data_IF_677828675084
#
_entry.id   IF_677828675084
#
_cell.length_a   1.000
_cell.length_b   1.000
_cell.length_c   1.000
_cell.angle_alpha   90.00
_cell.angle_beta   90.00
_cell.angle_gamma   90.00
#
_symmetry.space_group_name_H-M   'P 1'
#
loop_
_entity.id
_entity.type
_entity.pdbx_description
1 polymer ?
#
# COMPACT_ATOMS: atom_id res chain seq x y z
N UNK A 1 44.39 -15.53 3.75
CA UNK A 1 44.00 -14.01 3.28
C UNK A 1 42.41 -13.76 2.65
N UNK A 2 41.66 -12.91 3.94
CA UNK A 2 40.41 -12.40 3.85
C UNK A 2 40.84 -11.58 2.87
N UNK A 3 39.72 -11.27 1.65
CA UNK A 3 39.69 -10.09 1.75
C UNK A 3 38.06 -9.44 1.65
N UNK A 4 38.06 -8.25 2.64
CA UNK A 4 37.46 -7.52 2.76
C UNK A 4 36.53 -6.88 1.57
N UNK A 5 35.27 -7.71 0.98
CA UNK A 5 35.08 -6.76 0.00
C UNK A 5 34.08 -5.60 0.26
N UNK A 6 35.15 -4.69 0.35
CA UNK A 6 34.68 -3.20 1.07
C UNK A 6 33.37 -2.45 0.20
N UNK A 7 31.83 -2.76 0.90
CA UNK A 7 31.04 -2.46 -0.04
C UNK A 7 31.40 -0.32 -0.35
N UNK A 8 31.13 -0.16 -1.56
CA UNK A 8 31.28 0.65 -2.41
C UNK A 8 29.60 1.52 -2.07
N UNK A 9 29.66 2.32 -1.00
CA UNK A 9 28.40 3.16 -0.48
C UNK A 9 28.63 4.28 -1.63
N UNK A 10 27.98 3.55 -3.21
CA UNK A 10 27.10 4.54 -3.66
C UNK A 10 26.36 5.64 -4.12
N UNK A 11 26.85 6.27 -3.17
CA UNK A 11 26.06 7.88 -2.99
C UNK A 11 26.00 8.56 -4.32
N UNK A 12 25.08 8.14 -5.32
CA UNK A 12 25.01 8.77 -6.37
C UNK A 12 23.58 9.17 -6.46
N UNK A 13 23.98 10.80 -6.26
CA UNK A 13 22.54 11.83 -5.76
C UNK A 13 22.41 11.59 -7.69
N UNK A 14 20.93 11.51 -7.84
CA UNK A 14 20.52 12.16 -9.01
C UNK A 14 20.49 13.49 -9.25
N UNK A 15 21.32 14.24 -8.50
CA UNK A 15 21.14 16.01 -8.27
C UNK A 15 22.20 16.28 -9.41
N UNK A 16 23.08 15.56 -10.23
CA UNK A 16 23.96 15.62 -10.75
C UNK A 16 23.46 15.94 -12.34
N UNK A 17 24.33 17.15 -12.88
CA UNK A 17 24.10 17.91 -14.20
C UNK A 17 23.56 16.84 -15.42
N UNK A 18 23.83 15.58 -15.51
CA UNK A 18 23.54 14.69 -16.71
C UNK A 18 21.63 14.47 -16.61
N UNK A 19 21.99 13.63 -17.48
CA UNK A 19 20.76 13.08 -17.93
C UNK A 19 20.27 12.01 -16.91
N UNK A 20 19.19 11.51 -16.43
CA UNK A 20 18.72 10.96 -15.74
C UNK A 20 18.66 9.39 -16.82
N UNK A 21 19.23 8.11 -15.97
CA UNK A 21 19.37 6.93 -16.65
C UNK A 21 18.81 6.01 -16.08
N UNK A 22 18.28 5.06 -16.87
CA UNK A 22 17.72 3.49 -16.48
C UNK A 22 18.19 2.93 -15.37
N UNK A 23 19.58 3.03 -14.95
CA UNK A 23 20.41 2.58 -13.91
C UNK A 23 20.39 3.57 -12.70
N UNK A 24 20.13 4.73 -13.15
CA UNK A 24 19.76 5.37 -11.73
C UNK A 24 18.13 5.35 -11.31
N UNK A 25 17.19 5.05 -12.03
CA UNK A 25 15.91 4.79 -11.79
C UNK A 25 16.03 3.57 -10.56
N UNK A 26 16.55 2.45 -11.24
CA UNK A 26 16.73 0.99 -10.33
C UNK A 26 17.26 1.53 -9.22
N UNK A 27 18.66 2.20 -9.06
CA UNK A 27 19.33 2.56 -7.79
C UNK A 27 18.79 3.46 -6.90
N UNK A 28 17.89 4.25 -7.18
CA UNK A 28 16.69 4.91 -6.77
C UNK A 28 15.90 3.85 -5.78
N UNK A 29 15.32 2.74 -6.56
CA UNK A 29 14.34 1.88 -6.37
C UNK A 29 14.50 1.57 -5.10
N UNK A 30 15.88 1.02 -4.98
CA UNK A 30 16.75 0.21 -4.51
C UNK A 30 16.62 0.80 -2.89
N UNK A 31 17.24 2.15 -3.20
CA UNK A 31 17.22 3.52 -2.23
C UNK A 31 16.48 3.51 -1.36
N UNK A 32 14.62 3.76 -1.95
CA UNK A 32 13.73 4.22 -1.66
C UNK A 32 13.30 2.95 -0.92
N UNK A 33 14.08 1.50 -1.01
CA UNK A 33 13.15 0.46 -0.52
C UNK A 33 12.08 -0.07 -0.36
N UNK A 34 11.32 0.50 -1.85
CA UNK A 34 10.02 -0.04 -2.33
C UNK A 34 9.99 -0.81 -2.90
N UNK A 35 8.69 -1.65 -3.25
CA UNK A 35 8.73 -3.12 -3.95
C UNK A 35 8.15 -2.21 -5.18
N UNK A 36 8.51 -3.03 -6.57
CA UNK A 36 8.45 -2.55 -7.99
C UNK A 36 7.22 -2.47 -8.34
N UNK A 37 6.02 -3.13 -7.91
CA UNK A 37 4.47 -2.46 -8.10
C UNK A 37 3.94 -1.43 -7.53
N UNK A 38 5.04 -1.06 -6.42
CA UNK A 38 4.23 0.43 -5.49
C UNK A 38 5.52 1.16 -5.89
N UNK A 39 6.60 1.58 -6.70
CA UNK A 39 7.44 2.51 -7.19
C UNK A 39 7.05 2.29 -8.72
N UNK A 40 6.28 1.42 -9.58
CA UNK A 40 5.50 1.77 -10.10
C UNK A 40 4.84 2.67 -10.68
N UNK A 41 3.45 2.15 -9.48
CA UNK A 41 2.26 3.29 -8.98
C UNK A 41 2.91 4.37 -8.70
N UNK A 42 3.60 4.38 -7.84
CA UNK A 42 4.40 5.92 -7.56
C UNK A 42 4.59 6.86 -8.34
N UNK A 43 5.56 6.19 -9.70
CA UNK A 43 5.72 7.24 -10.65
C UNK A 43 4.42 6.60 -11.62
N UNK A 44 3.18 6.69 -11.52
CA UNK A 44 2.94 6.70 -12.50
C UNK A 44 2.82 5.87 -13.74
N UNK A 45 3.78 5.33 -13.98
CA UNK A 45 4.46 4.57 -14.86
C UNK A 45 3.88 3.08 -15.25
N UNK A 46 3.81 2.32 -15.98
CA UNK A 46 3.15 0.97 -16.57
C UNK A 46 4.38 0.11 -16.00
N UNK A 47 3.95 -1.34 -16.52
CA UNK A 47 5.35 -2.47 -16.76
C UNK A 47 5.71 -2.66 -17.76
N UNK A 48 5.24 -1.96 -18.67
CA UNK A 48 5.94 -2.08 -20.17
C UNK A 48 6.83 -0.84 -20.16
N UNK A 49 6.55 0.22 -19.81
CA UNK A 49 7.46 1.59 -19.64
C UNK A 49 8.51 0.54 -18.21
N UNK A 50 8.72 0.51 -17.36
CA UNK A 50 9.88 -0.32 -16.53
C UNK A 50 10.47 -1.28 -17.38
N UNK A 51 9.81 -2.03 -18.28
CA UNK A 51 10.25 -3.23 -19.21
C UNK A 51 11.65 -1.90 -20.04
N UNK A 52 10.78 -1.21 -20.70
CA UNK A 52 12.09 -0.37 -21.64
C UNK A 52 12.75 0.24 -20.89
N UNK A 53 12.66 1.25 -19.77
CA UNK A 53 13.72 1.71 -19.26
C UNK A 53 14.70 0.42 -18.91
N UNK A 54 14.68 -0.63 -18.47
CA UNK A 54 14.94 -1.65 -18.14
C UNK A 54 16.01 -2.49 -19.10
N UNK A 55 15.48 -2.43 -20.32
CA UNK A 55 16.20 -2.99 -21.62
C UNK A 55 17.52 -2.76 -21.69
N UNK A 56 17.85 -1.39 -21.77
CA UNK A 56 18.94 -0.59 -21.78
C UNK A 56 19.42 0.47 -20.47
N UNK A 57 19.70 -0.08 -19.65
CA UNK A 57 19.60 0.72 -18.23
C UNK A 57 20.65 1.68 -18.33
N UNK A 58 21.44 1.92 -19.54
CA UNK A 58 22.71 3.03 -19.55
C UNK A 58 22.42 4.18 -20.34
N UNK A 59 21.02 3.95 -21.17
CA UNK A 59 20.60 4.71 -21.88
C UNK A 59 19.70 5.85 -21.34
N UNK A 60 20.04 7.68 -21.74
CA UNK A 60 19.28 8.36 -20.48
C UNK A 60 17.23 8.15 -20.60
N UNK A 61 16.69 8.33 -19.92
CA UNK A 61 15.58 8.56 -19.79
C UNK A 61 15.20 9.66 -20.78
N UNK A 62 14.26 9.61 -21.50
CA UNK A 62 13.65 10.39 -22.69
C UNK A 62 12.05 11.77 -22.16
N UNK A 63 11.78 11.12 -21.24
CA UNK A 63 10.55 11.53 -20.44
C UNK A 63 11.08 12.59 -19.30
N UNK A 64 10.98 13.46 -19.64
CA UNK A 64 11.52 14.74 -18.95
C UNK A 64 10.44 14.81 -17.36
N UNK A 65 9.08 14.81 -17.45
CA UNK A 65 8.40 14.61 -15.89
C UNK A 65 8.96 13.03 -15.80
N UNK A 66 9.14 12.46 -15.56
CA UNK A 66 9.15 10.90 -15.19
C UNK A 66 10.96 11.04 -14.84
N UNK A 67 11.76 11.89 -15.03
CA UNK A 67 13.28 12.45 -14.90
C UNK A 67 12.87 13.22 -13.56
N UNK A 68 12.07 14.31 -13.74
CA UNK A 68 11.99 15.87 -12.83
C UNK A 68 11.69 14.98 -11.90
N UNK A 69 10.66 13.78 -11.71
CA UNK A 69 9.61 12.96 -10.72
C UNK A 69 11.20 12.37 -9.54
N UNK A 70 11.98 12.01 -10.49
CA UNK A 70 13.16 10.75 -9.87
C UNK A 70 13.73 11.58 -9.09
N UNK A 71 14.10 12.76 -9.64
CA UNK A 71 15.10 13.67 -8.91
C UNK A 71 14.28 14.42 -8.02
N UNK A 72 12.93 14.73 -7.80
CA UNK A 72 12.56 15.01 -6.53
C UNK A 72 12.25 14.06 -5.62
N UNK A 73 12.06 12.60 -6.09
CA UNK A 73 11.91 11.40 -5.28
C UNK A 73 13.47 11.08 -4.04
N UNK A 74 14.83 11.68 -5.03
CA UNK A 74 16.32 11.02 -4.86
C UNK A 74 16.31 12.52 -3.90
N UNK A 75 15.94 13.60 -3.82
CA UNK A 75 15.79 14.41 -2.89
C UNK A 75 15.28 14.60 -1.82
N UNK A 76 14.00 14.34 -1.99
CA UNK A 76 13.11 14.10 -0.91
C UNK A 76 12.57 12.90 -0.75
N UNK A 77 12.93 11.92 -0.47
CA UNK A 77 12.64 10.95 -0.07
C UNK A 77 11.12 10.40 0.67
N UNK A 78 11.20 11.48 2.11
CA UNK A 78 10.26 11.05 2.85
C UNK A 78 8.80 11.85 1.90
N UNK A 79 8.74 11.93 0.10
CA UNK A 79 7.63 11.95 -0.34
C UNK A 79 7.14 10.46 -0.99
N UNK A 80 8.04 9.71 -0.40
CA UNK A 80 7.47 8.44 -0.65
C UNK A 80 6.76 7.48 0.76
N UNK A 81 5.66 8.13 0.81
CA UNK A 81 4.62 7.56 1.68
C UNK A 81 3.94 6.25 1.22
N UNK A 82 4.93 5.20 1.77
CA UNK A 82 4.40 3.61 1.60
C UNK A 82 3.03 3.68 1.11
N UNK A 83 2.80 3.32 0.12
CA UNK A 83 0.89 2.97 0.37
C UNK A 83 0.67 2.23 1.67
N UNK A 84 -0.21 2.30 2.39
CA UNK A 84 -1.00 1.42 3.44
C UNK A 84 -1.27 0.10 2.83
N UNK A 85 -0.66 -1.13 3.46
CA UNK A 85 -0.88 -2.31 3.59
C UNK A 85 -2.01 -2.68 3.66
N UNK A 86 -3.02 -3.71 2.99
CA UNK A 86 -4.20 -4.55 4.02
C UNK A 86 -3.85 -4.40 5.81
N UNK A 87 -2.55 -5.11 5.58
CA UNK A 87 -2.05 -5.97 7.04
C UNK A 87 -1.89 -4.51 7.77
N UNK A 88 -1.88 -3.27 7.48
CA UNK A 88 -1.59 -2.07 8.40
C UNK A 88 -3.17 -1.55 8.59
N UNK A 89 -4.50 -1.46 7.57
CA UNK A 89 -5.58 -2.00 8.55
C UNK A 89 -5.77 -2.76 9.89
N UNK A 90 -5.52 -3.99 9.26
CA UNK A 90 -5.93 -5.18 10.24
C UNK A 90 -5.19 -4.68 11.17
N UNK A 91 -3.85 -4.36 11.49
CA UNK A 91 -3.39 -3.94 12.50
C UNK A 91 -3.90 -2.36 13.61
N UNK A 92 -4.18 -1.70 12.51
CA UNK A 92 -5.01 -0.23 13.27
C UNK A 92 -6.36 -0.59 14.21
N UNK A 93 -6.71 -1.47 13.18
CA UNK A 93 -8.52 -2.07 13.59
C UNK A 93 -8.19 -2.56 14.98
N UNK A 94 -7.09 -3.71 15.21
CA UNK A 94 -6.45 -4.36 16.33
C UNK A 94 -6.36 -3.45 17.67
N UNK A 95 -5.74 -2.84 17.58
CA UNK A 95 -5.28 -1.33 18.37
C UNK A 95 -6.22 -0.73 18.59
N UNK A 96 -6.81 -0.19 17.90
CA UNK A 96 -8.63 0.45 18.13
C UNK A 96 -8.84 -0.01 19.02
N UNK A 97 -9.35 -1.59 19.35
CA UNK A 97 -10.20 -2.26 20.04
C UNK A 97 -9.24 -2.64 20.93
N UNK A 98 -7.67 -2.69 21.59
CA UNK A 98 -7.13 -2.57 22.47
C UNK A 98 -7.16 -1.24 23.49
N UNK A 99 -7.41 -0.11 22.59
CA UNK A 99 -7.11 1.05 23.24
C UNK A 99 -8.72 1.71 23.83
N UNK A 100 -9.46 0.74 23.21
CA UNK A 100 -11.34 1.27 23.00
C UNK A 100 -11.88 -0.29 23.40
N UNK A 101 -11.74 -0.79 24.65
CA UNK A 101 -12.34 -1.95 25.01
C UNK A 101 -13.82 -2.32 24.49
N UNK A 102 -14.56 -1.23 24.49
CA UNK A 102 -15.96 -0.81 24.93
C UNK A 102 -16.29 -1.18 23.29
N UNK A 103 -15.22 -1.00 22.04
CA UNK A 103 -15.56 -0.56 21.16
C UNK A 103 -16.77 -2.02 20.59
N UNK A 104 -18.16 -1.36 19.67
CA UNK A 104 -19.00 -2.35 19.74
C UNK A 104 -18.52 -3.56 18.19
N UNK A 105 -18.47 -4.07 18.41
CA UNK A 105 -17.51 -4.77 16.98
C UNK A 105 -18.32 -6.08 16.37
N UNK A 106 -19.11 -6.40 15.52
CA UNK A 106 -19.71 -7.31 15.10
C UNK A 106 -18.84 -8.79 15.29
N UNK A 107 -17.50 -8.67 15.15
CA UNK A 107 -16.75 -10.08 15.33
C UNK A 107 -15.18 -9.41 15.98
N UNK A 108 -14.44 -10.26 15.98
CA UNK A 108 -13.05 -10.04 16.79
C UNK A 108 -12.11 -9.32 15.49
N UNK A 109 -11.47 -8.38 15.75
CA UNK A 109 -10.74 -7.57 14.55
C UNK A 109 -9.40 -8.44 14.16
N UNK A 110 -9.71 -8.62 13.16
CA UNK A 110 -8.90 -9.65 12.29
C UNK A 110 -8.87 -9.49 11.06
N UNK A 111 -8.04 -10.36 10.61
CA UNK A 111 -8.06 -10.28 8.55
C UNK A 111 -9.17 -10.52 8.21
N UNK A 112 -10.21 -11.58 9.08
CA UNK A 112 -11.89 -11.67 8.25
C UNK A 112 -12.36 -10.52 8.69
N UNK A 113 -12.16 -9.65 9.29
CA UNK A 113 -12.83 -8.71 9.88
C UNK A 113 -12.73 -7.75 8.33
N UNK A 114 -11.49 -7.08 8.19
CA UNK A 114 -10.86 -6.56 7.01
C UNK A 114 -11.76 -7.05 6.06
N UNK A 115 -11.46 -7.67 6.23
CA UNK A 115 -11.79 -8.87 4.38
C UNK A 115 -13.45 -8.25 3.79
N UNK A 116 -14.34 -8.29 4.86
CA UNK A 116 -15.56 -8.22 5.12
C UNK A 116 -16.10 -6.53 5.19
N UNK A 117 -15.09 -5.84 5.65
CA UNK A 117 -14.95 -4.11 5.44
C UNK A 117 -14.30 -3.73 4.57
N UNK A 118 -14.20 -4.30 3.23
CA UNK A 118 -13.46 -4.33 2.08
C UNK A 118 -14.40 -4.77 0.88
N UNK A 119 -15.47 -4.95 1.37
CA UNK A 119 -16.36 -5.82 0.56
C UNK A 119 -15.97 -6.67 -0.07
N UNK A 120 -14.94 -7.59 0.49
CA UNK A 120 -14.89 -9.20 0.46
C UNK A 120 -14.92 -10.43 0.92
N UNK A 121 -14.56 -11.17 0.68
CA UNK A 121 -14.39 -12.75 1.53
C UNK A 121 -13.67 -12.44 2.77
N UNK A 122 -14.10 -12.59 3.95
CA UNK A 122 -13.44 -12.77 5.06
C UNK A 122 -11.87 -13.30 4.99
N UNK A 123 -11.73 -14.08 4.07
CA UNK A 123 -10.64 -14.39 3.85
C UNK A 123 -9.79 -14.03 3.05
N UNK A 124 -9.81 -13.27 2.21
CA UNK A 124 -9.03 -11.90 1.13
C UNK A 124 -8.31 -11.71 1.90
N UNK A 125 -8.31 -11.06 2.98
CA UNK A 125 -7.26 -10.18 3.31
C UNK A 125 -6.19 -11.29 4.08
N UNK A 126 -6.44 -12.17 4.76
CA UNK A 126 -5.39 -13.18 4.74
C UNK A 126 -4.56 -13.62 3.32
N UNK A 127 -5.30 -13.68 2.36
CA UNK A 127 -4.47 -14.55 1.02
C UNK A 127 -3.43 -13.14 0.82
N UNK A 128 -3.68 -11.75 0.67
CA UNK A 128 -3.18 -10.59 0.44
C UNK A 128 -1.98 -10.31 1.47
N UNK A 129 -2.40 -10.99 2.69
CA UNK A 129 -1.10 -10.60 3.90
C UNK A 129 0.01 -11.82 3.40
N UNK A 130 -0.19 -12.87 2.66
CA UNK A 130 0.37 -14.31 2.65
C UNK A 130 0.71 -13.51 0.81
N UNK A 131 0.74 -12.76 0.33
CA UNK A 131 1.16 -12.67 -0.95
C UNK A 131 0.14 -13.71 -1.85
N UNK A 132 -0.31 -14.59 -1.71
CA UNK A 132 -1.29 -15.65 -2.66
C UNK A 132 -2.09 -14.74 -3.23
N UNK A 133 -2.57 -13.54 -3.31
CA UNK A 133 -3.31 -13.39 -3.97
C UNK A 133 -2.53 -11.63 -3.93
N UNK A 134 -3.27 -10.77 -4.75
CA UNK A 134 -3.02 -8.91 -4.67
C UNK A 134 -4.99 -8.38 -4.84
N UNK A 135 -4.46 -7.51 -3.83
CA UNK A 135 -6.11 -6.68 -3.94
C UNK A 135 -5.91 -6.02 -5.25
N UNK A 136 -7.13 -5.62 -5.52
CA UNK A 136 -7.79 -4.32 -6.45
C UNK A 136 -7.09 -3.22 -6.13
N UNK A 137 -6.84 -2.22 -7.65
CA UNK A 137 -6.68 -1.11 -7.03
C UNK A 137 -7.68 -0.57 -6.40
N UNK A 138 -9.13 -0.34 -6.67
CA UNK A 138 -10.51 -0.33 -5.90
C UNK A 138 -10.16 -0.12 -4.34
N UNK A 139 -9.52 -1.65 -3.84
CA UNK A 139 -9.76 -2.26 -2.86
C UNK A 139 -8.57 -1.36 -1.97
N UNK A 140 -7.66 -1.30 -2.67
CA UNK A 140 -5.99 -0.45 -1.92
C UNK A 140 -6.85 0.99 -1.80
N UNK A 141 -7.34 2.06 -2.72
CA UNK A 141 -8.48 2.51 -2.34
C UNK A 141 -9.01 3.32 -1.18
N UNK A 142 -9.87 1.56 -1.22
CA UNK A 142 -10.72 1.59 0.25
C UNK A 142 -9.79 1.95 1.51
N UNK A 143 -8.79 0.90 1.50
CA UNK A 143 -7.78 0.82 2.57
C UNK A 143 -7.25 2.07 3.02
N UNK A 144 -6.99 3.03 1.69
CA UNK A 144 -5.85 4.12 2.23
C UNK A 144 -7.18 4.90 2.93
N UNK A 145 -8.26 5.30 2.17
CA UNK A 145 -9.72 5.96 2.85
C UNK A 145 -10.23 5.76 3.98
N UNK A 146 -9.82 4.40 4.50
CA UNK A 146 -9.91 3.97 5.96
C UNK A 146 -9.14 4.29 7.15
N UNK A 147 -7.91 4.10 6.81
CA UNK A 147 -6.66 4.22 7.59
C UNK A 147 -6.58 5.87 7.71
N UNK A 148 -6.79 6.85 6.57
CA UNK A 148 -6.80 7.96 6.82
C UNK A 148 -7.95 8.71 7.65
N UNK A 149 -9.08 7.82 7.48
CA UNK A 149 -10.68 8.40 8.31
C UNK A 149 -10.37 7.61 9.98
N UNK A 150 -9.98 6.50 10.08
CA UNK A 150 -9.64 6.39 11.73
C UNK A 150 -8.15 6.92 12.17
N UNK A 151 -7.25 7.33 11.38
CA UNK A 151 -6.27 8.43 12.25
C UNK A 151 -6.40 9.45 12.65
N UNK A 152 -7.13 9.87 11.60
CA UNK A 152 -7.65 11.55 11.64
C UNK A 152 -8.56 12.34 12.24
N UNK A 153 -9.56 10.96 13.25
CA UNK A 153 -10.59 11.27 14.07
C UNK A 153 -9.93 11.45 15.38
N UNK A 154 -10.77 11.87 16.38
CA UNK A 154 -10.33 11.79 17.67
C UNK A 154 -11.11 10.78 18.41
N UNK A 155 -12.39 10.28 17.77
CA UNK A 155 -13.11 8.86 17.94
C UNK A 155 -12.83 7.83 17.63
N UNK A 156 -12.13 7.07 17.11
CA UNK A 156 -11.63 6.00 15.72
C UNK A 156 -12.35 4.74 16.13
N UNK A 157 -13.34 4.22 17.46
CA UNK A 157 -13.55 3.47 17.52
C UNK A 157 -15.20 3.69 17.28
N UNK A 158 -15.54 4.69 17.58
CA UNK A 158 -17.08 4.85 17.07
C UNK A 158 -16.90 4.76 15.28
N UNK A 159 -16.00 5.57 14.90
CA UNK A 159 -16.14 5.60 13.76
C UNK A 159 -15.63 4.24 13.12
N UNK A 160 -15.20 3.59 13.60
CA UNK A 160 -14.82 1.97 13.03
C UNK A 160 -16.06 1.41 13.24
N UNK A 161 -17.12 1.27 14.99
CA UNK A 161 -18.25 0.44 14.75
C UNK A 161 -19.35 1.51 13.75
N UNK A 162 -19.21 2.71 13.88
CA UNK A 162 -20.17 3.00 12.36
C UNK A 162 -20.16 2.86 11.17
N UNK A 163 -18.58 2.05 10.65
CA UNK A 163 -18.44 2.04 8.99
C UNK A 163 -18.47 0.32 9.57
N UNK A 164 -18.27 -0.44 10.63
CA UNK A 164 -19.56 -1.91 9.99
C UNK A 164 -21.01 -1.26 10.39
N UNK A 165 -21.58 -0.73 10.78
CA UNK A 165 -22.94 -0.53 10.49
C UNK A 165 -22.89 -0.09 8.78
N UNK A 166 -22.53 0.53 8.26
CA UNK A 166 -22.39 0.45 6.98
C UNK A 166 -22.83 -0.35 5.62
N UNK A 167 -20.99 -1.51 6.18
CA UNK A 167 -21.31 -2.80 5.64
C UNK A 167 -21.91 -3.85 5.76
N UNK A 168 -23.20 -3.56 7.23
CA UNK A 168 -23.79 -4.71 7.53
C UNK A 168 -25.31 -4.01 6.57
N UNK A 169 -25.59 -2.81 6.35
CA UNK A 169 -26.62 -2.15 5.73
C UNK A 169 -26.16 -2.34 4.29
N UNK A 170 -25.26 -2.40 3.51
CA UNK A 170 -24.98 -2.61 2.15
C UNK A 170 -24.82 -4.19 1.77
N UNK A 171 -24.51 -5.14 2.86
CA UNK A 171 -24.94 -6.61 3.02
C UNK A 171 -26.24 -6.52 2.97
N UNK A 172 -27.24 -5.99 3.64
CA UNK A 172 -28.97 -6.50 4.06
C UNK A 172 -29.55 -5.79 2.68
N UNK A 173 -28.59 -4.62 1.67
CA UNK A 173 -29.51 -4.14 0.38
C UNK A 173 -29.10 -5.41 -1.04
N UNK A 174 -28.53 -6.24 -0.38
CA UNK A 174 -28.08 -7.01 -1.36
C UNK A 174 -28.27 -8.20 -0.80
N UNK A 175 -29.03 -8.68 -0.14
CA UNK A 175 -29.97 -10.04 0.60
C UNK A 175 -29.18 -10.57 0.99
N UNK A 176 -27.83 -10.27 2.08
CA UNK A 176 -27.33 -10.91 2.88
C UNK A 176 -27.79 -10.65 4.31
N UNK A 177 -28.22 -11.35 4.63
CA UNK A 177 -29.00 -11.19 6.79
C UNK A 177 -27.65 -10.08 7.14
N UNK A 178 -27.00 -11.43 7.33
CA UNK A 178 -25.84 -10.75 8.53
C UNK A 178 -24.25 -11.35 7.66
N UNK A 179 -24.11 -10.02 7.72
CA UNK A 179 -22.75 -10.47 6.71
C UNK A 179 -21.28 -11.01 7.26
N UNK A 180 -21.95 -10.82 8.92
CA UNK A 180 -20.34 -10.97 9.40
C UNK A 180 -20.64 -12.61 10.02
N UNK A 181 -21.85 -12.82 10.22
CA UNK A 181 -22.22 -14.12 10.44
C UNK A 181 -21.95 -14.98 9.45
N UNK A 182 -22.23 -14.75 8.14
CA UNK A 182 -22.17 -15.49 6.84
C UNK A 182 -20.87 -15.42 5.99
N UNK A 183 -20.16 -14.61 5.93
CA UNK A 183 -18.88 -14.26 5.94
C UNK A 183 -18.14 -13.99 4.33
N UNK A 184 -19.42 -14.02 3.56
CA UNK A 184 -19.73 -13.55 2.24
C UNK A 184 -20.45 -12.54 1.91
N UNK A 185 -19.70 -12.16 1.02
CA UNK A 185 -21.15 -11.10 0.00
C UNK A 185 -21.40 -11.73 -1.02
N UNK A 186 -22.29 -11.36 -1.45
CA UNK A 186 -22.84 -12.32 -2.76
C UNK A 186 -22.25 -12.26 -3.54
#
# INVERSE_FOLDING_TARGET
MNQKKTKKDSNVRLTGAGPVTGEQYLMLQQKLSVELGDYQALLGITMKEHYLITLDPAAPLNDPGLCLHLRLLDEYPELVVPDPRVNDLVEFVKQIKRDYPETDLPMSPSANLVGLMLGRRGTAASHWNTGRARPTRKTMALVRHLITLLDERHDPDRVLAHYCALVEREAKSRGVADIFTERRWP
#
